data_IF_345807347723
#
_entry.id   IF_345807347723
#
_cell.length_a   1.000
_cell.length_b   1.000
_cell.length_c   1.000
_cell.angle_alpha   90.00
_cell.angle_beta   90.00
_cell.angle_gamma   90.00
#
_symmetry.space_group_name_H-M   'P 1'
#
loop_
_entity.id
_entity.type
_entity.pdbx_description
1 polymer ?
#
# COMPACT_ATOMS: atom_id res chain seq x y z
N UNK A 1 -1.01 -5.77 -17.12
CA UNK A 1 -1.53 -4.02 -17.37
C UNK A 1 -2.64 -4.12 -18.44
N UNK A 2 -3.03 -5.68 -18.61
CA UNK A 2 -4.57 -5.80 -19.46
C UNK A 2 -5.49 -5.16 -18.61
N UNK A 3 -5.76 -5.67 -17.32
CA UNK A 3 -7.05 -5.55 -16.46
C UNK A 3 -6.74 -3.96 -16.19
N UNK A 4 -5.59 -3.53 -16.09
CA UNK A 4 -5.69 -1.55 -16.06
C UNK A 4 -6.03 -0.93 -16.92
N UNK A 5 -5.80 -1.34 -18.44
CA UNK A 5 -6.49 -0.63 -19.36
C UNK A 5 -7.59 -0.58 -19.48
N UNK A 6 -8.69 -1.20 -18.95
CA UNK A 6 -10.07 -1.16 -18.13
C UNK A 6 -10.59 0.25 -17.50
N UNK A 7 -9.27 0.58 -17.00
CA UNK A 7 -9.69 2.01 -15.70
C UNK A 7 -8.90 2.88 -16.36
N UNK A 8 -8.21 2.65 -17.75
CA UNK A 8 -7.24 3.86 -17.70
C UNK A 8 -7.99 4.79 -18.57
N UNK A 9 -9.03 4.66 -19.18
CA UNK A 9 -10.11 5.82 -19.99
C UNK A 9 -8.85 5.77 -21.60
N UNK A 10 -10.15 5.71 -22.45
CA UNK A 10 -9.71 5.52 -23.67
C UNK A 10 -9.78 4.62 -24.36
N UNK A 11 -8.76 3.82 -25.90
CA UNK A 11 -9.09 2.66 -26.19
C UNK A 11 -8.38 1.98 -25.03
N UNK A 12 -8.86 0.37 -25.42
CA UNK A 12 -8.34 -0.79 -24.33
C UNK A 12 -7.30 -1.99 -24.85
N UNK A 13 -6.62 -2.12 -24.07
CA UNK A 13 -5.69 -3.16 -24.93
C UNK A 13 -6.15 -4.09 -25.66
N UNK A 14 -5.71 -5.22 -26.46
CA UNK A 14 -6.41 -6.07 -27.37
C UNK A 14 -6.47 -6.94 -25.80
N UNK A 15 -7.67 -8.03 -26.47
CA UNK A 15 -8.30 -8.62 -25.65
C UNK A 15 -8.50 -8.62 -24.37
N UNK A 16 -8.45 -7.31 -23.80
CA UNK A 16 -8.75 -6.46 -22.52
C UNK A 16 -10.36 -7.46 -22.43
N UNK A 17 -10.92 -7.41 -23.43
CA UNK A 17 -12.67 -7.69 -22.86
C UNK A 17 -12.79 -9.70 -22.11
N UNK A 18 -11.62 -10.31 -22.22
CA UNK A 18 -12.12 -11.87 -21.51
C UNK A 18 -11.25 -11.97 -19.91
N UNK A 19 -10.54 -10.37 -19.89
CA UNK A 19 -10.10 -10.62 -18.49
C UNK A 19 -10.79 -10.56 -17.04
N UNK A 20 -12.05 -10.42 -17.64
CA UNK A 20 -13.59 -10.37 -16.17
C UNK A 20 -13.89 -11.49 -16.24
N UNK A 21 -14.16 -12.40 -17.66
CA UNK A 21 -14.64 -13.48 -17.65
C UNK A 21 -13.22 -14.75 -16.90
N UNK A 22 -12.11 -14.52 -17.02
CA UNK A 22 -11.12 -15.45 -16.97
C UNK A 22 -11.13 -15.11 -15.77
N UNK A 23 -11.11 -14.26 -14.71
CA UNK A 23 -11.15 -13.70 -12.94
C UNK A 23 -12.34 -14.45 -12.80
N UNK A 24 -13.43 -14.48 -13.02
CA UNK A 24 -14.30 -15.17 -12.52
C UNK A 24 -14.46 -16.67 -12.99
N UNK A 25 -13.52 -17.44 -13.59
CA UNK A 25 -13.72 -18.63 -13.99
C UNK A 25 -11.85 -19.17 -13.07
N UNK A 26 -11.32 -18.20 -12.62
CA UNK A 26 -10.00 -18.34 -12.09
C UNK A 26 -9.15 -19.44 -13.17
N UNK A 27 -9.39 -18.64 -14.44
CA UNK A 27 -8.21 -19.72 -15.44
C UNK A 27 -7.21 -17.55 -15.74
N UNK A 28 -6.43 -17.62 -14.50
CA UNK A 28 -5.25 -16.78 -14.89
C UNK A 28 -3.56 -17.16 -14.45
N UNK A 29 -3.10 -15.97 -15.36
CA UNK A 29 -2.02 -16.03 -15.49
C UNK A 29 -0.96 -16.09 -14.04
N UNK A 30 -0.03 -15.97 -14.01
CA UNK A 30 1.00 -16.29 -12.46
C UNK A 30 0.87 -14.87 -12.26
N UNK A 31 0.97 -13.78 -12.85
CA UNK A 31 1.17 -12.05 -12.81
C UNK A 31 0.06 -11.49 -12.07
N UNK A 32 -1.18 -12.42 -12.17
CA UNK A 32 -2.39 -11.92 -11.89
C UNK A 32 -3.07 -13.16 -10.71
N UNK A 33 -3.37 -12.93 -9.03
CA UNK A 33 -3.90 -13.57 -8.79
C UNK A 33 -5.56 -13.01 -8.03
N UNK A 34 -6.37 -13.59 -7.98
CA UNK A 34 -7.71 -12.85 -7.49
C UNK A 34 -8.25 -14.16 -5.95
N UNK A 35 -8.27 -13.48 -4.94
CA UNK A 35 -8.84 -14.03 -4.15
C UNK A 35 -10.48 -13.25 -3.32
N UNK A 36 -11.23 -13.91 -3.39
CA UNK A 36 -12.16 -13.30 -2.42
C UNK A 36 -12.59 -13.39 -1.02
N UNK A 37 -13.22 -12.53 -0.46
CA UNK A 37 -12.94 -12.79 1.40
C UNK A 37 -15.17 -11.95 1.36
N UNK A 38 -15.40 -12.13 2.69
CA UNK A 38 -16.76 -11.75 3.08
C UNK A 38 -16.21 -11.02 4.37
N UNK A 39 -15.82 -11.26 5.07
CA UNK A 39 -15.90 -10.47 6.18
C UNK A 39 -14.41 -10.13 6.73
N UNK A 40 -14.12 -9.51 8.00
CA UNK A 40 -12.95 -9.37 8.62
C UNK A 40 -12.18 -10.65 8.87
N UNK A 41 -12.56 -11.98 9.19
CA UNK A 41 -11.93 -13.26 9.65
C UNK A 41 -11.37 -14.04 8.20
N UNK A 42 -12.24 -13.83 7.29
CA UNK A 42 -11.66 -14.12 5.74
C UNK A 42 -10.83 -13.36 5.00
N UNK A 43 -11.10 -11.95 5.63
CA UNK A 43 -9.61 -11.05 4.63
C UNK A 43 -8.51 -11.05 5.75
N UNK A 44 -8.16 -11.42 7.08
CA UNK A 44 -7.59 -11.87 7.34
C UNK A 44 -6.75 -13.07 7.39
N UNK A 45 -7.32 -14.38 6.87
CA UNK A 45 -7.17 -15.21 6.34
C UNK A 45 -6.57 -15.61 4.98
N UNK A 46 -7.13 -14.61 4.37
CA UNK A 46 -6.56 -14.78 2.52
C UNK A 46 -5.16 -13.40 2.59
N UNK A 47 -5.12 -12.44 3.36
CA UNK A 47 -3.82 -11.91 3.78
C UNK A 47 -2.86 -12.98 3.74
N UNK A 48 -3.08 -13.68 5.21
CA UNK A 48 -2.20 -14.82 5.71
C UNK A 48 -2.11 -15.50 4.08
N UNK A 49 -2.56 -16.15 3.92
CA UNK A 49 -2.22 -17.52 2.69
C UNK A 49 -1.84 -16.56 1.86
N UNK A 50 -1.76 -15.27 1.03
CA UNK A 50 -1.24 -14.37 0.08
C UNK A 50 0.12 -14.42 0.34
N UNK A 51 0.45 -14.02 1.57
CA UNK A 51 2.15 -13.64 2.13
C UNK A 51 2.82 -14.86 1.76
N UNK A 52 1.75 -16.53 2.48
CA UNK A 52 2.61 -17.42 2.71
C UNK A 52 2.42 -18.16 1.06
N UNK A 53 2.04 -17.44 0.23
CA UNK A 53 2.19 -18.32 -0.82
C UNK A 53 2.70 -17.50 -2.07
N UNK A 54 2.58 -16.20 -1.95
CA UNK A 54 3.57 -15.54 -2.65
C UNK A 54 5.18 -14.96 -2.35
N UNK A 55 5.07 -15.25 -1.48
CA UNK A 55 6.16 -14.14 -0.36
C UNK A 55 6.84 -15.29 0.63
N UNK A 56 7.30 -16.71 0.22
CA UNK A 56 7.90 -17.48 1.31
C UNK A 56 8.65 -16.94 2.06
N UNK A 57 9.47 -16.31 2.06
CA UNK A 57 10.55 -15.67 2.96
C UNK A 57 10.15 -14.73 3.56
N UNK A 58 9.08 -13.93 4.07
CA UNK A 58 8.12 -12.92 4.41
C UNK A 58 8.09 -13.55 6.09
N UNK A 59 8.93 -12.73 6.95
CA UNK A 59 9.01 -12.00 6.95
C UNK A 59 10.78 -11.26 6.52
N UNK A 60 11.62 -12.69 6.25
CA UNK A 60 12.66 -12.17 6.03
C UNK A 60 13.17 -11.57 4.61
N UNK A 61 11.89 -11.67 3.81
CA UNK A 61 11.79 -10.79 2.45
C UNK A 61 12.56 -9.26 2.57
N UNK A 62 12.87 -8.83 0.95
CA UNK A 62 13.37 -7.23 1.31
C UNK A 62 11.81 -6.77 1.25
N UNK A 63 12.10 -5.69 2.22
CA UNK A 63 10.56 -4.80 2.11
C UNK A 63 10.32 -3.89 1.21
N UNK A 64 11.45 -3.82 0.17
CA UNK A 64 11.10 -3.38 -1.30
C UNK A 64 10.19 -4.11 -2.19
N UNK A 65 10.26 -5.00 -1.90
CA UNK A 65 9.62 -6.05 -3.09
C UNK A 65 8.13 -6.01 -3.11
N UNK A 66 7.65 -5.71 -2.19
CA UNK A 66 6.00 -6.33 -1.73
C UNK A 66 5.16 -5.16 -1.13
N UNK A 67 4.25 -5.16 -1.47
CA UNK A 67 3.45 -3.62 -0.93
C UNK A 67 1.90 -4.03 -1.14
N UNK A 68 1.24 -4.25 0.32
CA UNK A 68 0.01 -4.03 0.37
C UNK A 68 -0.82 -2.76 0.35
N UNK A 69 -1.57 -2.71 -0.75
CA UNK A 69 -2.27 -0.97 -1.04
C UNK A 69 -3.81 -1.56 -0.35
N UNK A 70 -4.64 -0.45 0.24
CA UNK A 70 -6.22 -0.34 0.44
C UNK A 70 -6.17 1.06 0.12
N UNK A 71 -7.90 1.33 -0.21
CA UNK A 71 -8.14 2.83 -0.19
C UNK A 71 -8.64 3.85 1.02
N UNK A 72 -8.40 2.86 2.15
CA UNK A 72 -8.51 3.84 3.41
C UNK A 72 -7.74 3.18 4.48
N UNK A 73 -8.08 4.38 5.55
CA UNK A 73 -6.99 3.91 6.86
C UNK A 73 -7.62 2.99 7.63
N UNK A 74 -8.70 3.96 8.35
CA UNK A 74 -9.51 2.87 9.22
C UNK A 74 -10.65 2.13 9.55
N UNK A 75 -11.21 1.33 8.54
CA UNK A 75 -11.97 0.46 8.65
C UNK A 75 -11.39 -1.37 8.68
N UNK A 76 -11.95 -2.28 8.50
CA UNK A 76 -11.07 -3.06 9.09
C UNK A 76 -10.33 -3.99 7.59
N UNK A 77 -10.60 -3.35 6.93
CA UNK A 77 -10.11 -3.88 5.66
C UNK A 77 -9.04 -2.59 5.13
N UNK A 78 -8.91 -1.53 6.36
CA UNK A 78 -7.75 -0.31 6.42
C UNK A 78 -6.41 -0.46 6.62
N UNK A 79 -5.66 0.51 6.27
CA UNK A 79 -4.60 0.10 6.60
C UNK A 79 -4.07 0.03 8.01
N UNK A 80 -4.66 0.95 8.95
CA UNK A 80 -4.29 1.11 10.37
C UNK A 80 -4.47 -1.07 10.67
N UNK A 81 -5.94 -1.40 10.42
CA UNK A 81 -5.91 -2.60 11.07
C UNK A 81 -4.72 -3.23 10.29
N UNK A 82 -5.00 -3.88 9.09
CA UNK A 82 -3.85 -4.53 8.26
C UNK A 82 -2.65 -4.72 8.93
N UNK A 83 -2.05 -3.38 9.57
CA UNK A 83 -0.82 -3.13 9.82
C UNK A 83 -0.23 -4.07 11.19
N UNK A 84 -1.95 -3.86 11.88
CA UNK A 84 -2.09 -4.65 13.15
C UNK A 84 -1.76 -6.43 13.12
N UNK A 85 -2.29 -6.60 11.55
CA UNK A 85 -2.62 -8.11 11.55
C UNK A 85 -1.14 -8.58 11.49
N UNK A 86 -0.30 -7.70 10.68
CA UNK A 86 1.28 -7.89 10.32
C UNK A 86 2.03 -8.46 11.72
N UNK A 87 1.60 -7.01 12.85
CA UNK A 87 2.45 -7.44 13.73
C UNK A 87 2.52 -8.47 14.19
N UNK A 88 0.96 -8.65 14.54
CA UNK A 88 0.88 -9.82 14.74
C UNK A 88 1.28 -11.33 14.81
N UNK A 89 1.18 -11.67 13.26
CA UNK A 89 1.84 -12.46 12.84
C UNK A 89 3.65 -12.84 12.46
N UNK A 90 4.25 -11.67 12.91
CA UNK A 90 5.11 -11.56 13.26
C UNK A 90 5.52 -11.27 15.07
N UNK A 91 4.54 -11.98 15.91
CA UNK A 91 4.72 -11.96 17.40
C UNK A 91 5.35 -10.88 18.09
N UNK A 92 5.03 -9.62 17.21
CA UNK A 92 5.42 -7.98 17.84
C UNK A 92 4.48 -7.53 18.99
N UNK A 93 4.05 -8.65 19.93
CA UNK A 93 3.03 -8.35 20.59
C UNK A 93 3.41 -8.15 22.21
N UNK A 94 4.85 -8.64 22.27
CA UNK A 94 5.87 -8.45 23.94
C UNK A 94 6.21 -7.40 23.77
N UNK A 95 5.78 -5.96 24.25
CA UNK A 95 6.06 -4.64 24.72
C UNK A 95 7.78 -4.01 25.15
N UNK A 96 8.30 -5.08 25.66
CA UNK A 96 9.10 -5.25 26.14
C UNK A 96 10.46 -5.34 25.14
N UNK A 97 10.29 -5.93 24.02
CA UNK A 97 11.22 -5.92 22.70
C UNK A 97 10.63 -4.60 21.81
N UNK A 98 9.76 -3.62 22.17
CA UNK A 98 9.26 -2.52 21.29
C UNK A 98 9.37 -1.18 22.01
N UNK A 99 9.46 -0.48 21.35
CA UNK A 99 9.56 1.20 22.02
C UNK A 99 7.84 1.40 21.49
N UNK A 100 7.31 2.44 22.13
CA UNK A 100 6.18 2.96 22.58
C UNK A 100 6.49 4.45 21.28
N UNK A 101 5.50 4.75 20.43
CA UNK A 101 5.89 5.50 19.23
C UNK A 101 4.02 6.08 19.00
N UNK A 102 3.61 6.91 19.73
CA UNK A 102 2.37 7.50 19.77
C UNK A 102 1.41 6.78 20.06
N UNK A 103 0.20 6.05 19.65
CA UNK A 103 -0.48 4.59 19.47
C UNK A 103 0.05 3.54 18.91
N UNK A 104 0.97 3.99 18.68
CA UNK A 104 1.43 2.28 18.26
C UNK A 104 3.17 1.82 18.96
N UNK A 105 3.35 0.84 18.91
CA UNK A 105 4.39 0.31 19.47
C UNK A 105 5.46 0.13 17.76
N UNK A 106 6.69 -0.02 18.10
CA UNK A 106 7.66 0.11 17.06
C UNK A 106 8.94 -1.15 17.45
N UNK A 107 8.79 -2.38 16.71
CA UNK A 107 9.30 -3.37 16.94
C UNK A 107 10.82 -3.40 15.70
N UNK A 108 12.06 -4.44 16.06
CA UNK A 108 12.40 -4.47 14.80
C UNK A 108 12.19 -5.54 14.07
N UNK A 109 12.80 -5.17 12.90
CA UNK A 109 11.82 -6.03 11.49
C UNK A 109 10.86 -4.88 11.15
N UNK A 110 9.84 -4.42 11.85
CA UNK A 110 8.84 -3.59 11.08
C UNK A 110 9.41 -2.84 9.78
N UNK A 111 8.28 -2.73 8.77
CA UNK A 111 8.28 -2.23 7.67
C UNK A 111 7.31 -0.57 8.26
N UNK A 112 8.32 0.20 7.93
CA UNK A 112 7.69 1.66 8.49
C UNK A 112 7.88 2.50 6.84
N UNK A 113 7.14 3.64 7.22
CA UNK A 113 7.00 4.88 6.56
C UNK A 113 7.58 6.21 7.19
N UNK A 114 8.59 7.31 6.37
CA UNK A 114 8.45 8.46 6.44
C UNK A 114 7.51 8.81 6.09
N UNK A 115 6.68 9.93 7.21
CA UNK A 115 5.32 10.61 6.97
C UNK A 115 5.37 12.10 6.50
N UNK A 116 6.55 12.99 6.79
CA UNK A 116 6.97 13.85 7.01
C UNK A 116 7.99 14.57 5.80
N UNK A 117 8.36 15.40 5.48
CA UNK A 117 9.65 15.42 4.43
C UNK A 117 10.92 16.40 5.71
N UNK A 118 11.73 16.28 6.16
CA UNK A 118 12.30 16.33 7.16
C UNK A 118 14.13 15.92 7.02
N UNK A 119 14.75 17.02 7.50
CA UNK A 119 16.58 16.60 7.57
C UNK A 119 16.45 16.29 8.93
N UNK A 120 17.38 14.68 8.46
CA UNK A 120 17.40 13.77 9.87
C UNK A 120 19.24 13.33 9.92
N UNK A 121 19.72 13.82 11.04
CA UNK A 121 20.86 13.07 11.06
C UNK A 121 21.06 11.88 10.81
N UNK A 122 22.00 11.63 10.63
CA UNK A 122 22.59 10.27 10.33
C UNK A 122 23.42 9.78 11.69
N UNK A 123 22.95 8.08 12.06
CA UNK A 123 23.46 7.87 13.27
C UNK A 123 24.77 7.70 13.54
N UNK A 124 25.86 7.55 12.93
CA UNK A 124 27.25 7.33 12.93
C UNK A 124 28.07 8.62 12.44
N UNK A 125 27.24 9.86 11.68
CA UNK A 125 27.69 10.48 11.22
C UNK A 125 27.61 12.25 11.51
N UNK A 126 27.74 13.26 11.71
CA UNK A 126 27.18 14.58 11.40
C UNK A 126 26.28 15.16 10.18
N UNK A 127 26.25 14.00 9.17
CA UNK A 127 25.75 14.40 8.11
C UNK A 127 24.09 14.42 8.50
N UNK A 128 23.39 15.46 7.64
CA UNK A 128 21.86 15.74 7.63
C UNK A 128 21.29 15.23 6.44
N UNK A 129 20.57 14.43 5.67
CA UNK A 129 20.04 13.92 4.89
C UNK A 129 18.47 14.07 4.88
N UNK A 130 18.06 14.57 3.78
CA UNK A 130 16.30 14.93 3.21
C UNK A 130 15.58 13.69 3.08
N UNK A 131 14.92 13.15 4.53
CA UNK A 131 13.99 11.76 4.04
C UNK A 131 12.72 12.52 3.78
N UNK A 132 12.20 11.87 2.74
CA UNK A 132 10.85 12.76 1.98
C UNK A 132 10.00 11.67 2.25
N UNK A 133 8.40 12.23 2.61
CA UNK A 133 7.32 12.01 3.10
C UNK A 133 7.09 10.46 1.67
N UNK A 134 6.98 9.25 2.29
CA UNK A 134 6.54 8.12 1.97
C UNK A 134 7.66 7.32 1.36
N UNK A 135 9.09 7.72 1.70
CA UNK A 135 10.11 6.57 1.69
C UNK A 135 9.96 5.45 3.14
N UNK A 136 9.73 4.31 2.36
CA UNK A 136 9.08 2.81 3.03
C UNK A 136 11.03 2.76 3.67
N UNK A 137 10.97 2.10 4.62
CA UNK A 137 12.25 1.48 5.58
C UNK A 137 11.69 0.62 6.37
N UNK A 138 12.84 0.01 7.21
CA UNK A 138 13.16 -0.94 8.09
C UNK A 138 13.29 -0.88 9.20
N UNK A 139 12.64 -1.27 10.56
CA UNK A 139 13.90 -0.97 12.03
C UNK A 139 14.70 -1.85 11.86
N UNK A 140 15.70 -1.65 12.02
CA UNK A 140 16.85 -2.75 12.08
C UNK A 140 17.19 -2.98 13.46
N UNK A 141 16.67 -2.29 14.23
CA UNK A 141 17.42 -2.03 15.76
C UNK A 141 16.74 -1.36 16.78
N UNK A 142 16.27 -1.73 17.87
CA UNK A 142 15.67 -0.98 18.71
C UNK A 142 17.00 -0.84 20.14
N UNK A 143 17.29 0.35 20.44
CA UNK A 143 17.93 0.38 21.40
C UNK A 143 17.89 1.79 22.05
N UNK A 144 18.13 2.23 23.89
CA UNK A 144 18.24 2.98 23.96
C UNK A 144 16.82 4.08 24.20
N UNK A 145 16.13 3.29 23.79
CA UNK A 145 14.37 4.26 23.63
C UNK A 145 14.14 4.65 22.37
N UNK A 146 15.56 4.25 21.46
CA UNK A 146 15.34 4.39 19.45
C UNK A 146 15.11 3.06 18.67
N UNK A 147 14.30 3.62 17.84
CA UNK A 147 14.41 2.76 16.68
C UNK A 147 15.48 3.37 15.94
N UNK A 148 16.12 2.78 15.49
CA UNK A 148 17.11 2.45 14.05
C UNK A 148 16.93 2.43 12.93
N UNK A 149 16.03 3.09 11.92
CA UNK A 149 15.39 2.30 10.87
C UNK A 149 16.65 3.03 9.55
N UNK A 150 16.30 1.84 8.61
CA UNK A 150 17.26 2.55 6.95
C UNK A 150 16.33 2.22 6.15
N UNK A 151 16.73 2.86 4.70
CA UNK A 151 15.93 2.88 4.30
C UNK A 151 16.51 2.55 2.78
N UNK A 152 15.99 1.83 1.51
CA UNK A 152 16.83 1.19 0.45
C UNK A 152 17.43 2.57 -0.31
N UNK A 153 17.41 3.45 -0.58
CA UNK A 153 17.64 4.48 -0.95
C UNK A 153 19.38 4.76 -0.21
N UNK A 154 19.50 4.53 1.12
CA UNK A 154 20.52 4.93 2.10
C UNK A 154 20.82 3.76 3.20
N UNK A 155 21.21 2.16 1.93
CA UNK A 155 21.17 1.52 3.08
C UNK A 155 22.12 1.13 3.94
N UNK A 156 23.39 1.84 3.67
CA UNK A 156 24.78 1.86 4.58
C UNK A 156 24.21 2.52 5.26
N UNK A 157 22.99 3.28 5.17
CA UNK A 157 23.07 4.65 6.71
C UNK A 157 21.73 3.92 7.49
N UNK A 158 21.65 4.80 8.65
CA UNK A 158 20.93 4.82 9.72
C UNK A 158 20.15 6.20 10.42
N UNK A 159 18.81 5.81 10.41
CA UNK A 159 18.67 6.89 10.87
C UNK A 159 17.63 6.60 12.02
N UNK A 160 18.03 7.39 13.55
CA UNK A 160 16.44 6.93 14.40
C UNK A 160 15.88 8.12 15.12
N UNK A 161 14.91 7.42 15.69
CA UNK A 161 13.81 8.04 15.98
C UNK A 161 13.52 7.30 17.75
N UNK A 162 13.25 8.78 17.84
CA UNK A 162 12.76 8.78 19.56
C UNK A 162 11.60 7.61 19.97
N UNK A 163 11.19 6.62 20.66
CA UNK A 163 10.11 6.76 21.54
C UNK A 163 9.37 7.66 21.91
N UNK A 164 8.27 7.57 21.57
CA UNK A 164 7.46 8.77 22.30
C UNK A 164 6.07 7.92 22.43
N UNK A 165 5.59 8.24 23.97
CA UNK A 165 4.12 7.64 24.74
C UNK A 165 3.11 8.39 24.14
N UNK A 166 2.95 9.82 23.69
CA UNK A 166 1.99 10.80 23.28
C UNK A 166 1.99 10.53 21.82
N UNK A 167 0.69 11.41 21.11
CA UNK A 167 1.08 11.75 19.55
C UNK A 167 1.64 12.87 19.39
N UNK A 168 2.37 13.78 20.20
CA UNK A 168 3.21 15.06 19.89
C UNK A 168 4.47 14.04 19.86
N UNK A 169 4.68 14.40 18.39
CA UNK A 169 6.26 13.80 18.02
C UNK A 169 6.54 12.86 17.11
N UNK A 170 5.48 11.33 17.42
CA UNK A 170 4.81 10.17 16.54
C UNK A 170 4.42 10.82 15.17
N UNK A 171 4.29 11.80 14.83
CA UNK A 171 4.04 12.16 13.11
C UNK A 171 4.97 11.72 11.87
N UNK A 172 6.41 11.40 12.34
CA UNK A 172 7.17 11.30 11.57
C UNK A 172 7.51 9.87 10.88
N UNK A 173 7.07 8.50 11.55
CA UNK A 173 6.76 7.27 11.32
C UNK A 173 5.23 6.35 11.47
N UNK A 174 5.31 5.54 10.43
CA UNK A 174 3.52 4.86 10.86
C UNK A 174 4.24 3.18 10.02
N UNK A 175 3.52 2.66 10.87
CA UNK A 175 3.83 0.91 10.34
C UNK A 175 3.24 1.00 8.41
N UNK A 176 3.79 0.30 7.61
CA UNK A 176 3.72 0.40 6.30
C UNK A 176 3.64 -0.63 5.52
N UNK A 177 3.22 -2.02 6.21
CA UNK A 177 3.14 -3.38 5.64
C UNK A 177 1.15 -3.01 4.64
N UNK A 178 0.96 -2.38 5.30
CA UNK A 178 -0.12 -1.81 4.13
C UNK A 178 -0.32 -0.40 4.09
N UNK A 179 -0.37 0.53 3.32
CA UNK A 179 -0.44 1.92 2.73
C UNK A 179 -1.60 2.43 1.99
N UNK A 180 -2.07 3.35 1.98
CA UNK A 180 -3.27 3.85 1.18
C UNK A 180 -2.84 3.84 -0.19
N UNK A 181 -3.57 3.59 -1.05
CA UNK A 181 -3.37 3.89 -2.91
C UNK A 181 -2.57 4.98 -2.69
N UNK A 182 -3.27 6.32 -2.54
CA UNK A 182 -3.00 7.40 -2.49
C UNK A 182 -1.16 7.59 -2.29
N UNK A 183 -0.54 7.30 -0.99
CA UNK A 183 0.32 7.35 -0.54
C UNK A 183 1.63 6.78 -1.15
N UNK A 184 0.92 5.14 -2.42
CA UNK A 184 1.75 4.35 -3.35
C UNK A 184 1.96 5.32 -4.34
N UNK A 185 1.69 6.74 -5.02
CA UNK A 185 2.00 7.58 -5.72
C UNK A 185 3.09 7.45 -6.25
N UNK A 186 3.96 7.58 -7.24
CA UNK A 186 5.63 7.15 -7.77
C UNK A 186 6.06 6.36 -7.55
N UNK A 187 5.53 5.56 -6.53
CA UNK A 187 6.36 4.19 -6.29
C UNK A 187 5.76 2.96 -6.77
N UNK A 188 6.65 2.12 -7.50
CA UNK A 188 6.68 0.56 -8.08
C UNK A 188 6.95 -0.42 -6.94
N UNK A 189 6.23 -1.50 -6.63
CA UNK A 189 6.49 -2.50 -5.95
C UNK A 189 6.42 -3.72 -7.02
N UNK A 190 7.70 -4.77 -6.59
CA UNK A 190 7.27 -6.38 -7.80
C UNK A 190 6.35 -7.06 -7.00
N UNK A 191 5.93 -7.35 -6.28
CA UNK A 191 4.43 -7.49 -5.92
C UNK A 191 3.30 -6.53 -4.95
N UNK A 192 2.53 -6.66 -5.87
CA UNK A 192 1.02 -5.74 -5.23
C UNK A 192 0.48 -6.49 -4.92
N UNK A 193 -0.32 -6.31 -3.22
CA UNK A 193 -1.28 -6.85 -3.03
C UNK A 193 -2.55 -5.92 -2.67
N UNK A 194 -3.85 -5.57 -3.59
CA UNK A 194 -4.78 -5.14 -3.58
C UNK A 194 -5.58 -5.14 -2.68
N UNK A 195 -6.26 -4.76 -1.38
CA UNK A 195 -7.37 -4.49 -0.76
C UNK A 195 -8.74 -3.64 -1.19
N UNK A 196 -10.05 -4.55 -1.89
CA UNK A 196 -10.80 -3.66 -2.82
C UNK A 196 -12.27 -4.11 -1.92
N UNK A 197 -12.70 -3.68 -1.41
CA UNK A 197 -14.05 -3.16 -0.54
C UNK A 197 -15.07 -2.81 -1.34
N UNK A 198 -15.90 -3.38 -1.58
CA UNK A 198 -17.30 -3.64 -2.66
C UNK A 198 -18.21 -1.82 -2.47
N UNK A 199 -18.22 -1.30 -1.69
CA UNK A 199 -19.04 -0.05 -1.01
C UNK A 199 -18.48 0.78 -0.44
N UNK A 200 -16.91 1.18 -0.52
CA UNK A 200 -16.18 2.21 -0.70
C UNK A 200 -16.12 3.29 -1.33
N UNK A 201 -16.36 4.27 -0.57
CA UNK A 201 -16.55 5.68 -1.17
C UNK A 201 -15.49 6.40 -1.87
N UNK A 202 -14.09 6.12 -1.18
CA UNK A 202 -13.26 6.86 -2.04
C UNK A 202 -12.69 5.71 -3.46
N UNK A 203 -12.85 4.43 -3.65
CA UNK A 203 -12.81 3.93 -4.49
C UNK A 203 -13.51 4.52 -6.24
N UNK A 204 -12.89 4.95 -6.82
CA UNK A 204 -12.96 5.51 -8.57
C UNK A 204 -12.06 4.80 -9.59
N UNK A 205 -12.77 4.74 -10.49
CA UNK A 205 -11.75 4.40 -11.77
C UNK A 205 -10.28 4.32 -11.38
N UNK A 206 -10.13 5.65 -11.77
CA UNK A 206 -8.89 6.50 -10.75
C UNK A 206 -7.65 5.93 -9.87
N UNK A 207 -8.79 5.60 -9.12
CA UNK A 207 -7.87 4.70 -7.72
C UNK A 207 -7.43 3.44 -7.82
N UNK A 208 -8.63 2.65 -8.70
CA UNK A 208 -8.30 1.30 -8.93
C UNK A 208 -7.26 1.42 -9.72
N UNK A 209 -6.95 2.41 -11.02
CA UNK A 209 -5.77 2.55 -11.87
C UNK A 209 -4.41 2.70 -11.59
N UNK A 210 -4.54 3.66 -10.52
CA UNK A 210 -3.36 3.49 -9.52
C UNK A 210 -3.26 2.16 -8.90
N UNK A 211 -3.72 1.94 -8.13
CA UNK A 211 -2.97 0.59 -7.04
C UNK A 211 -3.07 -0.53 -8.22
N UNK A 212 -3.80 -0.57 -9.65
CA UNK A 212 -3.19 -1.95 -10.24
C UNK A 212 -1.61 -1.55 -11.31
N UNK A 213 -1.79 -0.57 -11.46
CA UNK A 213 -0.69 0.02 -11.86
C UNK A 213 0.85 0.31 -11.04
N UNK A 214 0.65 -0.28 -9.77
CA UNK A 214 1.89 -0.30 -8.94
C UNK A 214 2.61 -1.88 -8.76
N UNK A 215 2.45 -2.61 -9.64
CA UNK A 215 3.02 -3.75 -9.75
C UNK A 215 3.46 -3.56 -11.09
N UNK A 216 4.99 -4.01 -10.87
CA UNK A 216 6.03 -4.33 -12.02
C UNK A 216 5.78 -5.65 -12.25
N UNK A 217 5.62 -6.99 -11.41
CA UNK A 217 5.63 -8.01 -12.19
C UNK A 217 4.33 -8.89 -11.48
N UNK A 218 4.33 -8.52 -10.29
CA UNK A 218 3.20 -9.67 -9.87
C UNK A 218 1.73 -8.70 -9.06
N UNK A 219 0.51 -9.02 -9.17
CA UNK A 219 -0.97 -7.67 -8.33
C UNK A 219 -1.80 -9.18 -8.25
N UNK A 220 -1.89 -9.25 -6.95
CA UNK A 220 -3.03 -10.36 -6.11
C UNK A 220 -3.87 -9.27 -5.93
N UNK A 221 -5.28 -9.67 -6.14
CA UNK A 221 -6.65 -8.75 -6.13
C UNK A 221 -7.14 -9.40 -4.59
N UNK A 222 -7.28 -8.88 -3.45
CA UNK A 222 -8.20 -9.52 -2.48
C UNK A 222 -10.00 -8.52 -2.91
N UNK A 223 -10.04 -9.25 -3.06
CA UNK A 223 -11.59 -8.84 -3.38
C UNK A 223 -12.74 -8.93 -2.76
N UNK A 224 -13.92 -7.93 -2.23
CA UNK A 224 -15.45 -8.34 -1.44
C UNK A 224 -15.97 -9.06 -2.49
N UNK A 225 -16.72 -9.96 -1.88
CA UNK A 225 -17.40 -10.66 -2.52
C UNK A 225 -17.37 -11.68 -3.75
N UNK A 226 -17.51 -10.81 -4.68
CA UNK A 226 -16.78 -11.75 -5.97
C UNK A 226 -16.50 -10.12 -7.30
N UNK A 227 -15.62 -10.59 -8.08
CA UNK A 227 -15.11 -9.20 -8.85
C UNK A 227 -16.42 -8.95 -9.91
N UNK A 228 -17.55 -9.52 -9.75
CA UNK A 228 -18.21 -8.55 -10.66
C UNK A 228 -18.63 -7.41 -10.67
N UNK A 229 -18.66 -6.69 -9.01
CA UNK A 229 -18.52 -5.40 -8.95
C UNK A 229 -17.60 -4.64 -9.69
N UNK A 230 -16.04 -5.32 -9.88
CA UNK A 230 -15.13 -4.43 -10.56
C UNK A 230 -15.68 -3.91 -11.78
N UNK A 231 -16.18 -4.87 -12.93
CA UNK A 231 -16.26 -4.46 -13.51
C UNK A 231 -16.95 -2.89 -13.96
N UNK A 232 -17.95 -3.03 -13.11
CA UNK A 232 -18.75 -2.03 -12.83
C UNK A 232 -18.01 -0.29 -12.85
N UNK A 233 -17.08 -0.24 -12.41
CA UNK A 233 -15.81 0.77 -11.22
C UNK A 233 -15.39 0.70 -13.16
N UNK A 234 -14.96 0.46 -13.63
CA UNK A 234 -14.55 0.94 -15.61
C UNK A 234 -15.19 1.69 -16.29
N UNK A 235 -16.60 2.00 -15.85
CA UNK A 235 -17.49 2.77 -16.36
C UNK A 235 -17.32 4.37 -16.16
N UNK A 236 -17.35 5.11 -16.89
CA UNK A 236 -17.40 6.52 -16.96
C UNK A 236 -17.69 7.30 -15.71
N UNK A 237 -19.27 7.04 -14.95
CA UNK A 237 -19.79 7.46 -13.88
C UNK A 237 -19.41 7.10 -12.80
N UNK A 238 -17.97 6.38 -12.58
CA UNK A 238 -17.27 6.12 -11.52
C UNK A 238 -16.17 6.81 -11.60
N UNK A 239 -15.43 7.49 -12.62
CA UNK A 239 -14.35 8.37 -13.08
C UNK A 239 -14.71 9.95 -11.91
N UNK A 240 -14.01 10.15 -11.35
CA UNK A 240 -14.08 11.58 -10.17
C UNK A 240 -13.40 12.52 -11.22
N UNK A 241 -12.73 12.64 -12.69
CA UNK A 241 -11.81 13.23 -13.33
C UNK A 241 -13.06 13.08 -14.45
N UNK A 242 -14.14 12.66 -14.57
CA UNK A 242 -15.62 13.20 -15.38
C UNK A 242 -16.63 13.69 -14.69
N UNK A 243 -16.10 13.55 -13.45
CA UNK A 243 -17.42 14.58 -13.13
C UNK A 243 -16.49 16.08 -12.27
N UNK A 244 -15.32 16.17 -12.70
CA UNK A 244 -14.54 17.59 -12.94
C UNK A 244 -15.17 18.47 -14.14
N UNK A 245 -16.16 19.50 -13.45
CA UNK A 245 -16.22 21.00 -14.29
C UNK A 245 -14.83 21.40 -14.64
N UNK A 246 -13.80 21.00 -15.57
CA UNK A 246 -12.77 22.16 -15.78
C UNK A 246 -13.22 22.77 -16.46
N UNK A 247 -13.12 24.33 -16.32
CA UNK A 247 -13.14 25.49 -17.05
C UNK A 247 -11.85 25.44 -17.90
N UNK A 248 -11.33 24.55 -18.11
CA UNK A 248 -9.81 24.40 -19.15
C UNK A 248 -10.47 24.42 -21.09
N UNK A 249 -11.45 23.54 -21.19
CA UNK A 249 -12.33 23.95 -22.25
C UNK A 249 -13.31 24.63 -22.97
N UNK A 250 -13.11 25.77 -21.88
CA UNK A 250 -13.88 27.10 -22.01
C UNK A 250 -13.22 28.22 -22.39
N UNK A 251 -11.45 27.97 -22.09
CA UNK A 251 -10.93 28.61 -22.70
C UNK A 251 -9.93 28.77 -23.94
N UNK A 252 -10.37 27.50 -24.89
CA UNK A 252 -9.89 27.40 -26.41
C UNK A 252 -10.91 27.24 -27.28
N UNK A 253 -12.03 27.47 -26.65
CA UNK A 253 -13.10 28.53 -27.65
C UNK A 253 -13.18 29.94 -27.73
N UNK A 254 -12.11 30.64 -27.29
CA UNK A 254 -12.10 32.25 -27.21
C UNK A 254 -11.16 32.59 -28.30
N UNK A 255 -10.14 31.69 -29.02
CA UNK A 255 -8.99 32.40 -29.45
C UNK A 255 -9.20 32.00 -31.24
N UNK A 256 -10.77 31.90 -31.39
CA UNK A 256 -10.96 32.09 -33.17
C UNK A 256 -12.14 33.40 -32.98
#
# INVERSE_FOLDING_TARGET
>A
LTLASWYKGGDREKNADEIFDRMMNNDLDNDLRVYSWKDESELKDRLKEVMDNEKPDYPNADISEWQVLTPVINPVWGTYQINQYFQEWLKHTDKRYGIPYGSLYLYKGDKVMQCVNEKRKEANSKESILLSNGQIGQVLEIRDKKAFVSYPEYSDKRFFYYGVKNDDGADRLDLAYAISIHKSQGSDFDTVIVVLPKNCRLLSRELIYTALTRAKNKLVLLIEESPNWLYAYSKPQYSVLAKRNTNLFSFQVRLE
#
